data_IF_648497927720
#
_entry.id   IF_648497927720
#
_cell.length_a   1.000
_cell.length_b   1.000
_cell.length_c   1.000
_cell.angle_alpha   90.00
_cell.angle_beta   90.00
_cell.angle_gamma   90.00
#
_symmetry.space_group_name_H-M   'P 1'
#
loop_
_entity.id
_entity.type
_entity.pdbx_description
1 polymer ?
#
# COMPACT_ATOMS: atom_id res chain seq x y z
N UNK A 1 3.19 4.65 -4.06
CA UNK A 1 1.39 3.99 -4.11
C UNK A 1 0.86 5.51 -3.86
N UNK A 2 0.00 5.63 -4.88
CA UNK A 2 -1.16 6.55 -5.26
C UNK A 2 -2.36 5.70 -5.00
N UNK A 3 -3.12 6.55 -4.62
CA UNK A 3 -4.72 6.32 -3.99
C UNK A 3 -5.47 7.91 -4.81
N UNK A 4 -5.96 7.25 -6.04
CA UNK A 4 -6.60 9.03 -6.65
C UNK A 4 -8.41 8.47 -6.37
N UNK A 5 -8.90 9.62 -6.15
CA UNK A 5 -10.89 9.72 -5.95
C UNK A 5 -10.94 10.63 -6.96
N UNK A 6 -11.51 10.08 -7.73
CA UNK A 6 -11.90 11.13 -9.31
C UNK A 6 -13.31 11.17 -9.39
N UNK A 7 -13.57 12.47 -9.25
CA UNK A 7 -14.92 12.97 -9.21
C UNK A 7 -15.34 13.02 -10.45
N UNK A 8 -16.83 12.63 -10.83
CA UNK A 8 -17.55 12.60 -12.36
C UNK A 8 -17.24 13.88 -13.02
N UNK A 9 -17.00 15.13 -12.12
CA UNK A 9 -16.99 16.04 -13.32
C UNK A 9 -15.65 16.89 -13.90
N UNK A 10 -14.42 15.95 -13.22
CA UNK A 10 -13.17 16.30 -13.32
C UNK A 10 -12.72 15.69 -14.28
N UNK A 11 -12.88 16.34 -15.76
CA UNK A 11 -11.87 16.34 -16.83
C UNK A 11 -10.29 16.61 -16.71
N UNK A 12 -9.56 15.33 -17.18
CA UNK A 12 -7.98 15.31 -17.13
C UNK A 12 -8.16 15.16 -18.79
N UNK A 13 -6.83 16.11 -19.14
CA UNK A 13 -6.60 15.46 -20.86
C UNK A 13 -5.16 14.88 -20.54
N UNK A 14 -5.37 14.02 -20.43
CA UNK A 14 -4.29 12.77 -20.89
C UNK A 14 -4.39 10.90 -20.33
N UNK A 15 -3.38 10.85 -20.18
CA UNK A 15 -3.25 9.70 -19.22
C UNK A 15 -2.99 9.68 -17.60
N UNK A 16 -3.88 10.13 -16.75
CA UNK A 16 -3.53 10.66 -15.16
C UNK A 16 -2.21 9.21 -14.87
N UNK A 17 -2.31 8.03 -14.94
CA UNK A 17 -1.18 7.06 -14.44
C UNK A 17 -0.06 7.66 -15.31
N UNK A 18 -0.15 7.93 -16.21
CA UNK A 18 1.32 8.55 -16.78
C UNK A 18 2.00 10.05 -16.38
N UNK A 19 0.87 10.69 -15.86
CA UNK A 19 1.30 12.33 -15.64
C UNK A 19 1.76 11.48 -14.30
N UNK A 20 1.04 11.24 -12.83
CA UNK A 20 1.49 10.67 -11.42
C UNK A 20 2.62 10.00 -11.93
N UNK A 21 3.17 8.91 -12.51
CA UNK A 21 4.41 8.23 -12.83
C UNK A 21 5.31 9.13 -13.50
N UNK A 22 5.14 10.23 -14.13
CA UNK A 22 6.47 10.79 -14.28
C UNK A 22 6.63 11.85 -13.09
N UNK A 23 5.85 12.56 -12.28
CA UNK A 23 5.80 13.28 -11.07
C UNK A 23 6.88 12.04 -10.52
N UNK A 24 6.44 11.03 -9.80
CA UNK A 24 7.04 10.25 -9.29
C UNK A 24 8.71 9.95 -9.64
N UNK A 25 8.89 10.06 -11.23
CA UNK A 25 10.41 9.94 -11.74
C UNK A 25 10.96 11.06 -11.71
N UNK A 26 10.23 12.11 -12.00
CA UNK A 26 11.31 13.58 -11.85
C UNK A 26 11.77 13.44 -10.35
N UNK A 27 10.74 13.52 -9.40
CA UNK A 27 11.67 13.35 -7.90
C UNK A 27 12.35 12.11 -7.51
N UNK A 28 12.48 10.79 -8.11
CA UNK A 28 13.61 10.27 -7.76
C UNK A 28 14.68 10.81 -8.06
N UNK A 29 14.40 10.80 -9.42
CA UNK A 29 16.13 11.13 -10.34
C UNK A 29 16.49 12.50 -10.35
N UNK A 30 15.80 13.07 -9.63
CA UNK A 30 16.00 14.76 -9.50
C UNK A 30 16.90 14.76 -8.33
N UNK A 31 16.29 13.93 -7.08
CA UNK A 31 16.87 14.21 -5.80
C UNK A 31 17.63 13.10 -5.34
N UNK A 32 17.91 13.08 -3.87
CA UNK A 32 18.55 12.10 -3.35
C UNK A 32 18.07 11.10 -2.57
N UNK A 33 17.12 10.62 -3.16
CA UNK A 33 16.30 9.07 -3.39
C UNK A 33 17.13 7.94 -3.86
N UNK A 34 16.42 6.95 -3.29
CA UNK A 34 16.62 5.53 -3.52
C UNK A 34 15.97 5.13 -4.40
N UNK A 35 16.51 4.14 -5.53
CA UNK A 35 15.86 3.61 -6.46
C UNK A 35 15.64 2.05 -5.88
N UNK A 36 14.67 1.65 -5.11
CA UNK A 36 14.23 0.22 -4.41
C UNK A 36 13.59 -0.60 -5.28
N UNK A 37 12.78 -0.46 -6.95
CA UNK A 37 11.99 -1.45 -7.14
C UNK A 37 13.12 -2.13 -8.22
N UNK A 38 12.66 -3.46 -8.17
CA UNK A 38 13.43 -4.58 -8.90
C UNK A 38 12.39 -5.06 -10.13
N UNK A 39 12.85 -4.84 -11.44
CA UNK A 39 12.15 -5.85 -12.28
C UNK A 39 12.76 -7.16 -12.29
N UNK A 40 11.40 -8.40 -12.93
CA UNK A 40 11.72 -9.09 -13.06
C UNK A 40 12.02 -9.92 -14.40
N UNK A 41 12.85 -10.03 -14.78
CA UNK A 41 13.68 -10.43 -16.07
C UNK A 41 13.13 -11.90 -16.14
N UNK A 42 13.03 -12.92 -15.47
CA UNK A 42 12.65 -14.11 -15.42
C UNK A 42 12.63 -14.25 -13.85
N UNK A 43 12.10 -15.91 -13.73
CA UNK A 43 12.00 -16.14 -12.18
C UNK A 43 12.48 -16.19 -11.42
N UNK A 44 14.31 -15.92 -11.61
CA UNK A 44 15.02 -15.84 -10.74
C UNK A 44 16.64 -14.54 -11.59
N UNK A 45 15.84 -13.79 -12.17
CA UNK A 45 16.68 -13.10 -12.44
C UNK A 45 16.09 -11.67 -12.47
N UNK A 46 16.60 -10.64 -11.79
CA UNK A 46 16.11 -9.26 -11.41
C UNK A 46 16.72 -8.23 -11.65
N UNK A 47 16.50 -7.12 -12.27
CA UNK A 47 17.04 -5.72 -12.41
C UNK A 47 16.48 -4.55 -11.19
N UNK A 48 17.18 -3.93 -11.17
CA UNK A 48 16.77 -2.52 -10.49
C UNK A 48 16.52 -1.72 -11.57
N UNK A 49 15.23 -1.33 -11.81
CA UNK A 49 14.30 0.01 -12.47
C UNK A 49 15.42 1.38 -12.95
N UNK A 50 16.15 1.62 -11.96
CA UNK A 50 16.74 2.64 -11.83
C UNK A 50 16.56 4.21 -11.86
N UNK A 51 14.80 4.12 -11.62
CA UNK A 51 14.37 4.89 -11.24
C UNK A 51 13.38 5.26 -10.23
N UNK A 52 13.33 4.12 -9.30
CA UNK A 52 11.92 3.77 -8.84
C UNK A 52 10.47 3.03 -9.39
N UNK A 53 10.37 3.19 -10.18
CA UNK A 53 9.31 3.19 -11.07
C UNK A 53 9.44 1.19 -10.94
N UNK A 54 7.77 0.72 -11.55
CA UNK A 54 6.66 1.19 -11.58
C UNK A 54 6.02 2.18 -9.85
N UNK A 55 5.27 2.75 -10.03
CA UNK A 55 4.45 3.07 -9.01
C UNK A 55 3.30 2.78 -8.86
N UNK A 56 2.71 1.78 -7.76
CA UNK A 56 1.11 1.68 -7.65
C UNK A 56 0.22 2.89 -7.17
N UNK A 57 -0.54 2.68 -8.62
CA UNK A 57 -1.69 3.88 -8.90
C UNK A 57 -2.96 3.29 -8.88
N UNK A 58 -3.94 3.85 -8.22
CA UNK A 58 -5.11 3.01 -7.87
C UNK A 58 -5.93 4.60 -7.85
N UNK A 59 -6.92 4.60 -8.93
CA UNK A 59 -8.21 5.85 -9.64
C UNK A 59 -8.98 5.16 -9.16
N UNK A 60 -10.13 5.25 -8.46
CA UNK A 60 -11.66 5.15 -8.12
C UNK A 60 -12.63 6.37 -8.65
N UNK A 61 -13.35 6.10 -9.23
CA UNK A 61 -14.60 6.92 -9.53
C UNK A 61 -15.61 7.58 -8.11
N UNK A 62 -15.52 8.62 -8.39
CA UNK A 62 -16.35 9.29 -7.40
C UNK A 62 -17.55 10.29 -7.87
N UNK A 63 -18.76 10.36 -6.90
CA UNK A 63 -19.53 11.84 -7.61
C UNK A 63 -18.85 13.21 -7.31
N UNK A 64 -18.94 14.32 -7.75
CA UNK A 64 -18.37 15.64 -7.56
C UNK A 64 -17.44 15.96 -8.36
N UNK A 65 -16.52 17.27 -8.28
CA UNK A 65 -15.75 18.16 -8.84
C UNK A 65 -14.78 17.81 -8.31
N UNK A 66 -13.82 17.18 -7.25
CA UNK A 66 -12.72 17.29 -6.81
C UNK A 66 -11.80 16.00 -6.80
N UNK A 67 -10.81 16.17 -7.51
CA UNK A 67 -9.47 15.01 -7.35
C UNK A 67 -8.77 14.64 -6.26
N UNK A 68 -9.32 13.84 -5.41
CA UNK A 68 -7.93 13.49 -3.95
C UNK A 68 -7.41 12.39 -4.45
N UNK A 69 -6.51 13.06 -3.83
CA UNK A 69 -5.08 11.83 -3.75
C UNK A 69 -4.58 11.87 -2.45
N UNK A 70 -4.11 10.46 -2.26
CA UNK A 70 -3.42 10.01 -1.41
C UNK A 70 -2.13 9.54 -1.86
N UNK A 71 -0.59 9.90 -1.56
CA UNK A 71 0.42 9.58 -1.79
C UNK A 71 0.70 9.21 -0.65
N UNK A 72 1.89 7.94 -0.74
CA UNK A 72 2.16 6.90 0.03
C UNK A 72 3.16 6.25 -0.42
N UNK A 73 4.37 7.17 0.33
CA UNK A 73 6.14 6.51 0.26
C UNK A 73 6.32 5.43 0.80
N UNK A 74 5.36 4.36 0.74
CA UNK A 74 5.90 3.30 1.80
C UNK A 74 6.91 2.31 1.65
N UNK A 75 7.67 2.29 2.56
CA UNK A 75 9.24 1.52 3.30
C UNK A 75 8.90 0.05 3.19
N UNK A 76 9.44 -0.81 2.05
CA UNK A 76 9.64 -2.25 2.52
C UNK A 76 9.42 -2.76 3.54
N UNK A 77 10.43 -2.37 4.82
CA UNK A 77 10.18 -3.54 6.15
C UNK A 77 8.85 -2.91 6.58
N UNK A 78 8.09 -2.00 6.44
CA UNK A 78 6.78 -1.88 7.09
C UNK A 78 6.02 -2.41 6.30
N UNK A 79 6.39 -2.42 4.81
CA UNK A 79 5.24 -3.42 3.66
C UNK A 79 4.88 -4.72 4.39
N UNK A 80 5.82 -5.59 4.24
CA UNK A 80 6.49 -6.62 4.59
C UNK A 80 5.89 -7.24 6.29
N UNK A 81 5.16 -6.14 6.90
CA UNK A 81 4.45 -6.13 8.73
C UNK A 81 3.21 -5.95 8.04
N UNK A 82 2.84 -6.22 6.75
CA UNK A 82 1.17 -6.73 6.94
C UNK A 82 0.68 -7.56 6.40
N UNK A 83 -0.04 -8.40 7.57
CA UNK A 83 -0.59 -9.86 7.52
C UNK A 83 -2.09 -9.87 7.42
N UNK A 84 -2.51 -11.02 6.94
CA UNK A 84 -3.16 -11.72 6.44
C UNK A 84 -3.87 -12.72 7.42
N UNK A 85 -4.75 -12.64 8.12
CA UNK A 85 -5.31 -14.35 9.18
C UNK A 85 -6.64 -14.53 8.90
N UNK A 86 -6.95 -15.64 8.02
CA UNK A 86 -8.10 -16.61 7.97
C UNK A 86 -8.38 -17.18 8.64
N UNK A 87 -9.24 -16.33 9.72
CA UNK A 87 -10.17 -16.34 10.78
C UNK A 87 -11.85 -17.32 10.67
N UNK A 88 -12.54 -17.56 11.64
CA UNK A 88 -13.92 -18.18 11.62
C UNK A 88 -14.44 -17.00 13.23
N UNK A 89 -15.88 -17.52 12.97
CA UNK A 89 -16.83 -16.80 13.81
C UNK A 89 -16.09 -17.02 15.06
N UNK A 90 -15.38 -18.17 15.53
CA UNK A 90 -14.81 -18.39 16.94
C UNK A 90 -14.14 -17.50 17.49
N UNK A 91 -13.08 -16.77 16.80
CA UNK A 91 -12.42 -15.76 16.82
C UNK A 91 -12.97 -14.88 17.69
N UNK A 92 -14.21 -14.37 17.49
CA UNK A 92 -15.06 -13.05 17.56
C UNK A 92 -15.64 -13.31 18.96
N UNK A 93 -14.63 -13.72 20.12
CA UNK A 93 -15.49 -13.49 21.37
C UNK A 93 -14.28 -12.64 21.98
N UNK A 94 -14.28 -11.98 23.13
CA UNK A 94 -13.25 -11.22 23.85
C UNK A 94 -12.19 -11.43 24.25
N UNK A 95 -11.96 -13.02 25.10
CA UNK A 95 -10.85 -14.13 25.49
C UNK A 95 -10.23 -14.57 24.04
N UNK A 96 -10.74 -15.03 22.98
CA UNK A 96 -10.22 -15.23 21.96
C UNK A 96 -9.24 -14.49 21.38
N UNK A 97 -10.28 -13.22 21.09
CA UNK A 97 -9.38 -11.78 20.88
C UNK A 97 -8.29 -11.52 21.00
N UNK A 98 -8.68 -11.12 22.46
CA UNK A 98 -7.18 -10.38 22.92
C UNK A 98 -6.43 -11.64 22.51
N UNK A 99 -6.54 -13.01 23.11
CA UNK A 99 -5.60 -13.91 22.87
C UNK A 99 -4.59 -13.44 21.66
N UNK A 100 -5.43 -13.79 20.53
CA UNK A 100 -4.90 -13.72 19.57
C UNK A 100 -4.22 -12.16 18.99
N UNK A 101 -4.69 -11.01 19.80
CA UNK A 101 -3.65 -9.92 19.52
C UNK A 101 -2.92 -9.90 19.88
N UNK A 102 -2.77 -10.27 21.18
CA UNK A 102 -1.11 -10.47 22.30
C UNK A 102 -0.01 -11.22 21.19
N UNK A 103 -0.26 -12.22 20.73
CA UNK A 103 0.22 -13.24 19.97
C UNK A 103 0.88 -12.46 18.86
N UNK A 104 -0.51 -11.96 17.48
CA UNK A 104 0.08 -11.28 16.30
C UNK A 104 0.94 -9.96 17.01
N UNK A 105 0.49 -8.95 17.96
CA UNK A 105 1.35 -8.03 17.75
C UNK A 105 2.38 -8.33 18.18
N UNK A 106 2.92 -9.22 18.86
CA UNK A 106 4.29 -9.47 19.35
C UNK A 106 5.09 -10.12 18.26
N UNK A 107 3.88 -10.74 17.44
CA UNK A 107 4.73 -11.11 15.75
C UNK A 107 5.66 -10.43 15.09
N UNK A 108 4.58 -8.91 14.95
CA UNK A 108 5.70 -8.06 14.05
C UNK A 108 6.64 -7.76 14.44
N UNK A 109 6.97 -7.76 16.11
CA UNK A 109 8.67 -7.22 16.41
C UNK A 109 8.78 -6.03 16.34
N UNK A 110 10.30 -5.66 16.26
CA UNK A 110 10.85 -4.60 15.81
C UNK A 110 11.26 -3.91 14.80
N UNK A 111 11.10 -4.41 14.05
CA UNK A 111 12.28 -5.08 12.64
C UNK A 111 11.50 -3.90 11.36
N UNK A 112 10.31 -3.51 11.79
CA UNK A 112 10.06 -2.37 11.32
C UNK A 112 10.00 -0.98 11.87
N UNK A 113 11.06 -0.66 12.83
CA UNK A 113 11.37 0.55 13.25
C UNK A 113 9.50 1.19 14.47
N UNK A 114 9.64 0.78 15.15
CA UNK A 114 8.81 1.30 16.40
C UNK A 114 9.25 2.66 16.51
N UNK A 115 8.50 3.52 17.60
CA UNK A 115 6.75 3.29 17.50
C UNK A 115 5.67 2.98 16.49
N UNK A 116 5.32 2.41 16.76
CA UNK A 116 4.09 1.95 15.54
C UNK A 116 2.76 2.75 15.78
N UNK A 117 2.34 3.23 14.30
CA UNK A 117 0.61 3.57 14.12
C UNK A 117 0.31 1.81 13.53
N UNK A 118 -0.65 1.02 14.52
CA UNK A 118 -0.80 -0.02 14.38
C UNK A 118 -2.24 -0.25 13.76
N UNK A 119 -2.79 -0.62 12.69
CA UNK A 119 -4.04 -0.82 12.18
C UNK A 119 -4.53 -2.37 12.57
N UNK A 120 -5.80 -2.77 12.81
CA UNK A 120 -6.33 -3.93 12.86
C UNK A 120 -7.68 -4.30 12.39
N UNK A 121 -7.71 -4.59 11.06
CA UNK A 121 -9.12 -4.99 10.61
C UNK A 121 -9.61 -6.19 10.81
N UNK A 122 -10.83 -6.04 11.35
CA UNK A 122 -11.59 -7.27 11.53
C UNK A 122 -12.61 -7.58 10.44
N UNK A 123 -12.51 -8.60 9.61
CA UNK A 123 -13.64 -8.86 8.63
C UNK A 123 -13.62 -8.50 7.53
N UNK A 124 -14.00 -8.14 6.27
CA UNK A 124 -14.27 -7.97 4.94
C UNK A 124 -14.75 -8.80 4.21
N UNK A 125 -14.88 -8.06 3.10
CA UNK A 125 -15.66 -8.88 2.01
C UNK A 125 -14.74 -9.96 1.29
N UNK A 126 -13.52 -9.84 1.12
CA UNK A 126 -12.42 -10.57 0.53
C UNK A 126 -11.08 -9.96 1.27
N UNK A 127 -9.91 -10.94 1.10
CA UNK A 127 -8.74 -10.76 1.64
C UNK A 127 -8.05 -9.50 0.72
N UNK A 128 -7.94 -8.85 -0.44
CA UNK A 128 -7.25 -7.70 -0.70
C UNK A 128 -8.17 -6.27 -0.22
N UNK A 129 -9.49 -6.71 0.02
CA UNK A 129 -10.43 -5.41 0.43
C UNK A 129 -9.85 -5.28 1.81
N UNK A 130 -9.62 -6.57 2.71
CA UNK A 130 -9.05 -6.56 3.95
C UNK A 130 -7.86 -5.48 4.52
N UNK A 131 -6.69 -6.31 3.67
CA UNK A 131 -5.32 -5.58 3.57
C UNK A 131 -5.33 -3.98 3.00
N UNK A 132 -6.64 -3.59 2.39
CA UNK A 132 -6.75 -2.36 1.81
C UNK A 132 -6.74 -1.46 2.53
N UNK A 133 -7.93 -1.42 3.51
CA UNK A 133 -8.78 -0.95 4.60
C UNK A 133 -8.21 0.17 5.57
#
# INVERSE_FOLDING_TARGET
>A
IVMGKKGEQVLTYGDDAEAISRGVHDTFTETNLRYSQLAPLSMFEEKNTGNNLPAQIEIYSEPGDTYDLLYIAKGGGSANKSFLFQKTKALLNEESLLDFLDESLRAIGTSACPPYHLALVIGGTSAEFNLKT
#
